data_IF_282579641061
#
_entry.id   IF_282579641061
#
_cell.length_a   1.000
_cell.length_b   1.000
_cell.length_c   1.000
_cell.angle_alpha   90.00
_cell.angle_beta   90.00
_cell.angle_gamma   90.00
#
_symmetry.space_group_name_H-M   'P 1'
#
loop_
_entity.id
_entity.type
_entity.pdbx_description
1 polymer ?
#
# COMPACT_ATOMS: atom_id res chain seq x y z
N UNK A 1 -10.62 -25.11 2.40
CA UNK A 1 -9.83 -23.95 3.39
C UNK A 1 -8.54 -23.41 2.51
N UNK A 2 -8.51 -22.54 0.87
CA UNK A 2 -7.19 -22.39 0.36
C UNK A 2 -6.78 -20.99 1.22
N UNK A 3 -5.36 -20.72 0.64
CA UNK A 3 -5.04 -19.43 0.37
C UNK A 3 -5.48 -18.74 -1.26
N UNK A 4 -5.81 -17.75 -0.80
CA UNK A 4 -5.58 -16.37 -2.22
C UNK A 4 -4.30 -15.47 -2.13
N UNK A 5 -4.10 -15.00 -3.00
CA UNK A 5 -3.00 -13.97 -3.15
C UNK A 5 -3.84 -12.58 -4.63
N UNK A 6 -3.95 -12.27 -4.00
CA UNK A 6 -4.41 -10.73 -4.54
C UNK A 6 -4.21 -9.31 -5.21
N UNK A 7 -3.47 -8.90 -5.94
CA UNK A 7 -3.12 -7.57 -6.16
C UNK A 7 -4.29 -6.67 -6.21
N UNK A 8 -4.71 -5.84 -5.64
CA UNK A 8 -5.47 -4.67 -5.31
C UNK A 8 -5.56 -3.68 -6.86
N UNK A 9 -4.27 -3.37 -6.54
CA UNK A 9 -4.30 -2.96 -7.97
C UNK A 9 -3.97 -3.66 -9.37
N UNK A 10 -4.94 -4.81 -9.57
CA UNK A 10 -5.80 -5.37 -10.33
C UNK A 10 -6.81 -5.73 -10.49
N UNK A 11 -7.97 -5.31 -11.74
CA UNK A 11 -9.26 -5.58 -11.61
C UNK A 11 -9.36 -7.29 -11.67
N UNK A 12 -9.93 -7.24 -10.08
CA UNK A 12 -10.67 -8.64 -10.27
C UNK A 12 -12.25 -8.45 -10.09
N UNK A 13 -12.39 -9.44 -10.48
CA UNK A 13 -14.54 -9.92 -9.91
C UNK A 13 -14.33 -11.07 -9.01
N UNK A 14 -14.47 -11.59 -7.83
CA UNK A 14 -15.27 -12.79 -6.87
C UNK A 14 -16.35 -12.51 -6.44
N UNK A 15 -17.21 -13.47 -6.83
CA UNK A 15 -18.36 -13.88 -6.34
C UNK A 15 -18.29 -15.02 -5.04
N UNK A 16 -18.25 -14.24 -3.89
CA UNK A 16 -18.29 -14.97 -2.83
C UNK A 16 -19.31 -15.76 -2.15
N UNK A 17 -19.73 -16.79 -1.90
CA UNK A 17 -20.85 -17.07 -1.20
C UNK A 17 -20.97 -17.14 0.61
N UNK A 18 -21.79 -17.94 1.28
CA UNK A 18 -21.37 -17.38 2.72
C UNK A 18 -19.68 -18.61 3.11
N UNK A 19 -18.84 -17.13 3.34
CA UNK A 19 -17.33 -18.28 3.66
C UNK A 19 -16.80 -17.24 5.24
N UNK A 20 -16.48 -17.99 5.73
CA UNK A 20 -15.20 -17.49 6.59
C UNK A 20 -13.53 -16.94 6.00
N UNK A 21 -13.68 -15.70 6.14
CA UNK A 21 -12.58 -15.07 5.55
C UNK A 21 -11.63 -14.47 6.66
N UNK A 22 -10.24 -14.69 6.47
CA UNK A 22 -9.43 -14.06 6.98
C UNK A 22 -8.55 -13.12 6.10
N UNK A 23 -8.15 -11.87 5.80
CA UNK A 23 -7.24 -11.65 5.15
C UNK A 23 -6.50 -10.86 5.84
N UNK A 24 -5.19 -10.81 5.06
CA UNK A 24 -4.35 -9.71 5.77
C UNK A 24 -3.64 -8.47 4.36
N UNK A 25 -3.90 -7.56 4.47
CA UNK A 25 -3.55 -6.40 3.76
C UNK A 25 -1.97 -5.61 3.45
N UNK A 26 -1.62 -6.62 2.78
CA UNK A 26 0.30 -5.75 2.72
C UNK A 26 0.40 -4.83 1.48
N UNK A 27 0.97 -3.75 2.26
CA UNK A 27 1.29 -2.86 1.51
C UNK A 27 2.43 -2.98 0.09
N UNK A 28 1.94 -2.43 -1.19
CA UNK A 28 2.84 -3.28 -2.33
C UNK A 28 4.46 -3.13 -2.02
N UNK A 29 4.75 -2.04 -1.15
CA UNK A 29 6.10 -1.58 -1.52
C UNK A 29 6.47 -2.66 0.10
N UNK A 30 5.84 -3.17 1.08
CA UNK A 30 6.84 -4.28 1.87
C UNK A 30 6.31 -5.70 1.16
N UNK A 31 5.64 -5.71 0.31
CA UNK A 31 5.83 -7.23 -0.60
C UNK A 31 6.87 -8.04 -1.55
N UNK A 32 7.09 -8.60 -1.51
CA UNK A 32 9.30 -9.06 -2.16
C UNK A 32 8.21 -8.96 -3.70
N UNK A 33 9.01 -8.41 -4.74
CA UNK A 33 8.38 -8.55 -5.81
C UNK A 33 8.04 -9.23 -6.97
N UNK A 34 8.47 -10.56 -6.66
CA UNK A 34 8.35 -11.83 -7.04
C UNK A 34 6.61 -12.21 -7.25
N UNK A 35 6.27 -12.03 -5.73
CA UNK A 35 5.00 -11.96 -5.56
C UNK A 35 4.02 -10.84 -5.93
N UNK A 36 4.41 -9.48 -6.69
CA UNK A 36 3.69 -8.62 -7.63
C UNK A 36 3.76 -8.93 -8.72
N UNK A 37 4.17 -10.02 -9.23
CA UNK A 37 4.12 -10.71 -10.72
C UNK A 37 2.52 -10.91 -11.44
N UNK A 38 2.28 -10.63 -12.47
CA UNK A 38 0.71 -11.05 -12.81
C UNK A 38 0.27 -12.37 -12.52
N UNK A 39 1.22 -13.36 -12.47
CA UNK A 39 0.44 -14.63 -12.14
C UNK A 39 0.29 -14.96 -10.85
N UNK A 40 1.24 -14.00 -10.08
CA UNK A 40 0.51 -14.19 -8.73
C UNK A 40 -1.04 -13.67 -7.94
N UNK A 41 -1.33 -12.75 -8.61
CA UNK A 41 -3.02 -12.27 -8.85
C UNK A 41 -4.03 -12.73 -9.27
N UNK A 42 -5.05 -13.07 -8.14
CA UNK A 42 -6.14 -14.33 -8.21
C UNK A 42 -5.86 -16.18 -8.33
N UNK A 43 -4.13 -16.16 -7.60
CA UNK A 43 -3.66 -17.49 -7.88
C UNK A 43 -4.15 -17.96 -6.43
N UNK A 44 -4.41 -19.30 -6.41
CA UNK A 44 -5.36 -19.96 -5.11
C UNK A 44 -4.72 -21.54 -4.72
N UNK A 45 -3.84 -21.16 -3.91
CA UNK A 45 -2.93 -22.62 -3.20
C UNK A 45 -3.86 -23.36 -2.10
N UNK A 46 -3.80 -24.48 -3.01
CA UNK A 46 -4.57 -25.59 -2.45
C UNK A 46 -4.47 -26.00 -1.07
N UNK A 47 -4.95 -26.14 -0.18
CA UNK A 47 -4.85 -26.53 1.04
C UNK A 47 -4.54 -27.42 1.59
N UNK A 48 -3.67 -28.67 0.64
CA UNK A 48 -3.75 -30.08 0.31
C UNK A 48 -1.30 -29.69 -0.13
N UNK A 49 -1.55 -28.30 -0.54
CA UNK A 49 0.02 -28.09 -0.56
C UNK A 49 0.42 -27.63 0.64
N UNK A 50 2.02 -28.14 0.72
CA UNK A 50 2.41 -28.17 1.76
C UNK A 50 3.14 -26.61 2.23
N UNK A 51 2.85 -26.38 3.18
CA UNK A 51 2.85 -24.78 3.88
C UNK A 51 2.04 -24.03 4.23
N UNK A 52 0.71 -24.25 2.75
CA UNK A 52 -0.56 -23.34 3.32
C UNK A 52 -1.05 -23.67 4.77
N UNK A 53 -1.07 -24.88 5.18
CA UNK A 53 -1.45 -24.57 6.62
C UNK A 53 -0.51 -23.84 7.70
N UNK A 54 0.71 -23.61 7.41
CA UNK A 54 1.35 -22.99 8.26
C UNK A 54 1.37 -21.20 8.00
N UNK A 55 1.48 -21.18 6.60
CA UNK A 55 1.07 -19.95 6.25
C UNK A 55 -0.36 -19.37 7.03
N UNK A 56 -1.63 -20.44 7.11
CA UNK A 56 -2.66 -19.95 7.34
C UNK A 56 -2.66 -19.87 9.26
N UNK A 57 -2.05 -20.30 9.63
CA UNK A 57 -1.32 -20.33 10.77
C UNK A 57 -0.40 -19.07 11.58
N UNK A 58 0.11 -18.49 10.44
CA UNK A 58 0.97 -17.16 10.54
C UNK A 58 0.07 -16.40 10.69
N UNK A 59 -1.46 -16.41 9.97
CA UNK A 59 -1.95 -15.14 9.67
C UNK A 59 -2.84 -15.08 10.70
N UNK A 60 -3.41 -16.29 11.57
CA UNK A 60 -4.50 -16.23 12.08
C UNK A 60 -3.61 -16.08 13.25
N UNK A 61 -2.74 -16.18 13.88
CA UNK A 61 -1.47 -15.86 15.03
C UNK A 61 -1.65 -14.37 14.98
N UNK A 62 -1.10 -13.78 13.99
CA UNK A 62 -1.11 -12.28 13.70
C UNK A 62 -2.07 -11.36 13.38
N UNK A 63 -3.35 -12.04 13.05
CA UNK A 63 -4.75 -11.27 13.29
C UNK A 63 -5.21 -11.50 14.90
N UNK A 64 -4.72 -12.55 15.94
CA UNK A 64 -5.04 -12.56 17.43
C UNK A 64 -3.48 -11.61 17.82
N UNK A 65 -2.65 -11.18 17.75
CA UNK A 65 -1.52 -10.48 18.19
C UNK A 65 -0.89 -9.56 17.89
N UNK A 66 -1.32 -9.25 16.92
CA UNK A 66 -0.68 -8.02 15.95
C UNK A 66 -1.07 -6.41 16.67
N UNK A 67 -1.99 -6.39 17.42
CA UNK A 67 -1.91 -5.01 18.58
C UNK A 67 -1.30 -5.09 19.64
N UNK A 68 -0.56 -6.21 20.17
CA UNK A 68 0.00 -6.13 21.29
C UNK A 68 1.93 -6.32 20.71
N UNK A 69 2.24 -6.67 19.06
CA UNK A 69 3.33 -6.15 18.79
C UNK A 69 3.83 -4.98 18.99
N UNK A 70 5.02 -5.34 18.83
CA UNK A 70 5.84 -3.93 18.51
C UNK A 70 5.73 -2.99 16.90
N UNK A 71 6.01 -2.32 16.00
CA UNK A 71 5.73 -2.01 14.78
C UNK A 71 7.22 -3.01 14.20
N UNK A 72 8.66 -2.91 14.77
CA UNK A 72 9.53 -3.40 14.44
C UNK A 72 8.94 -5.30 14.69
N UNK A 73 8.74 -5.70 15.21
CA UNK A 73 8.10 -7.00 15.71
C UNK A 73 6.87 -7.27 14.18
N UNK A 74 6.00 -6.62 14.54
CA UNK A 74 5.48 -6.94 13.21
C UNK A 74 5.75 -6.65 12.14
N UNK A 75 6.39 -6.01 11.23
CA UNK A 75 7.23 -5.92 10.43
C UNK A 75 7.71 -7.12 9.98
N UNK A 76 8.72 -7.76 10.89
CA UNK A 76 9.28 -8.99 10.74
C UNK A 76 8.52 -10.13 10.71
N UNK A 77 7.39 -10.21 11.57
CA UNK A 77 6.60 -11.24 11.24
C UNK A 77 5.92 -11.03 9.99
N UNK A 78 5.03 -9.76 9.57
CA UNK A 78 4.48 -9.63 7.94
C UNK A 78 6.23 -10.33 6.82
N UNK A 79 7.34 -9.95 7.02
CA UNK A 79 8.38 -10.34 6.19
C UNK A 79 8.45 -11.83 6.07
N UNK A 80 8.46 -12.34 7.44
CA UNK A 80 8.77 -13.82 7.38
C UNK A 80 7.24 -14.29 6.57
N UNK A 81 6.14 -13.99 7.10
CA UNK A 81 4.77 -14.56 6.61
C UNK A 81 5.17 -14.51 4.63
N UNK A 82 5.37 -13.31 4.30
CA UNK A 82 5.76 -13.25 2.31
C UNK A 82 6.80 -14.06 2.22
N UNK A 83 7.67 -13.86 3.09
CA UNK A 83 8.63 -15.29 2.42
C UNK A 83 7.90 -17.07 2.50
N UNK A 84 7.79 -16.91 3.52
CA UNK A 84 7.00 -18.46 3.42
C UNK A 84 5.84 -18.34 2.10
N UNK A 85 4.93 -17.35 2.03
CA UNK A 85 3.91 -17.68 1.02
C UNK A 85 5.12 -17.70 -0.55
N UNK A 86 6.19 -16.85 -0.39
CA UNK A 86 6.77 -16.95 -1.65
C UNK A 86 7.11 -18.26 -2.38
N UNK A 87 7.70 -19.18 -1.01
CA UNK A 87 7.93 -20.67 -1.27
C UNK A 87 6.87 -21.32 -1.67
N UNK A 88 6.01 -21.03 -1.01
CA UNK A 88 4.40 -22.02 -1.34
C UNK A 88 3.89 -21.82 -2.34
N UNK A 89 4.39 -20.89 -2.65
CA UNK A 89 3.86 -20.37 -4.70
C UNK A 89 4.73 -20.78 -5.25
N UNK A 90 5.80 -21.51 -5.05
CA UNK A 90 6.93 -21.85 -5.79
C UNK A 90 7.73 -21.26 -6.35
N UNK A 91 7.70 -19.61 -5.83
CA UNK A 91 8.95 -18.84 -5.99
C UNK A 91 10.39 -18.97 -5.51
N UNK A 92 11.24 -19.29 -6.43
CA UNK A 92 12.51 -19.58 -6.26
C UNK A 92 13.03 -18.16 -5.72
N UNK A 93 13.12 -17.86 -4.59
CA UNK A 93 13.84 -16.80 -3.85
C UNK A 93 15.34 -17.08 -3.80
N UNK A 94 16.16 -16.99 -4.50
CA UNK A 94 17.85 -17.19 -4.46
C UNK A 94 17.78 -16.25 -3.45
N UNK A 95 18.57 -17.49 -2.53
CA UNK A 95 19.36 -17.20 -0.88
C UNK A 95 20.38 -16.08 -1.08
N UNK A 96 21.05 -15.71 -2.18
CA UNK A 96 22.49 -15.15 -2.67
C UNK A 96 22.09 -13.30 -3.26
N UNK A 97 20.82 -13.22 -2.96
CA UNK A 97 20.19 -11.74 -2.84
C UNK A 97 19.39 -11.18 -1.83
N UNK A 98 19.86 -11.56 -0.84
CA UNK A 98 18.60 -10.97 0.27
C UNK A 98 19.77 -9.74 1.09
N UNK A 99 20.91 -9.82 0.66
CA UNK A 99 21.45 -8.58 1.26
C UNK A 99 21.29 -7.23 0.75
N UNK A 100 21.48 -6.94 -0.58
CA UNK A 100 21.20 -5.89 -1.56
C UNK A 100 19.54 -5.84 -1.24
N UNK A 101 18.78 -6.54 -1.71
CA UNK A 101 17.20 -6.78 -1.25
C UNK A 101 17.03 -6.44 -0.08
N UNK A 102 17.40 -6.44 0.79
CA UNK A 102 17.13 -6.32 2.50
C UNK A 102 17.24 -4.44 2.75
N UNK A 103 18.78 -4.39 2.32
CA UNK A 103 19.52 -3.29 1.94
C UNK A 103 18.60 -1.71 1.27
N UNK A 104 18.08 -2.04 0.03
CA UNK A 104 17.17 -1.27 -0.04
C UNK A 104 15.77 -1.35 -0.02
N UNK A 105 14.76 -1.99 0.42
CA UNK A 105 13.85 -2.67 1.86
C UNK A 105 13.80 -1.76 2.52
N UNK A 106 15.09 -1.64 3.20
CA UNK A 106 15.07 -0.43 4.48
C UNK A 106 15.52 0.54 3.76
N UNK A 107 16.15 1.08 2.96
CA UNK A 107 16.62 2.48 2.28
C UNK A 107 15.38 2.73 1.80
N UNK A 108 14.23 2.60 1.30
CA UNK A 108 13.09 2.72 1.19
C UNK A 108 12.31 3.04 1.74
N UNK A 109 12.06 1.75 3.15
CA UNK A 109 10.94 2.32 4.33
C UNK A 109 11.72 3.45 4.89
N UNK A 110 12.65 4.05 5.18
CA UNK A 110 13.27 5.30 5.81
C UNK A 110 13.01 6.34 5.18
N UNK A 111 12.97 6.18 3.74
CA UNK A 111 12.63 6.98 2.93
C UNK A 111 11.42 7.61 2.48
N UNK A 112 10.34 6.41 2.72
CA UNK A 112 9.06 6.48 2.76
C UNK A 112 8.44 7.17 4.21
N UNK A 113 8.89 6.80 5.15
CA UNK A 113 8.54 7.05 6.68
C UNK A 113 8.67 8.64 7.11
N UNK A 114 10.23 8.82 6.45
CA UNK A 114 10.26 10.83 5.88
C UNK A 114 9.51 11.43 5.15
N UNK A 115 9.01 11.08 3.85
CA UNK A 115 8.32 11.63 2.95
C UNK A 115 6.53 11.54 3.96
N UNK A 116 6.21 10.35 4.44
CA UNK A 116 5.11 10.45 5.09
C UNK A 116 5.09 11.55 5.94
N UNK A 117 6.01 11.58 7.00
CA UNK A 117 5.89 12.45 8.57
C UNK A 117 6.07 14.15 8.07
N UNK A 118 6.95 13.97 6.55
CA UNK A 118 7.12 15.65 6.10
C UNK A 118 5.14 15.98 5.43
N UNK A 119 4.68 15.06 4.79
CA UNK A 119 3.47 15.40 4.12
C UNK A 119 2.44 15.34 5.02
N UNK A 120 2.19 14.92 6.10
CA UNK A 120 1.89 14.98 7.48
C UNK A 120 1.40 16.39 8.38
N UNK A 121 2.68 16.40 8.07
CA UNK A 121 2.95 17.98 8.67
C UNK A 121 2.88 19.01 7.86
N UNK A 122 2.25 18.61 6.48
CA UNK A 122 2.04 19.51 5.80
C UNK A 122 3.27 20.40 5.05
N UNK A 123 4.53 19.81 5.32
CA UNK A 123 6.18 20.29 4.61
C UNK A 123 5.98 19.52 3.35
N UNK A 124 6.00 20.54 2.39
CA UNK A 124 5.99 19.80 1.03
C UNK A 124 7.65 20.37 0.13
N UNK A 125 8.24 21.00 0.92
CA UNK A 125 10.01 21.54 1.04
C UNK A 125 10.95 20.60 0.88
N UNK A 126 10.95 19.47 0.24
CA UNK A 126 11.62 18.35 0.29
C UNK A 126 12.27 18.08 -1.29
N UNK A 127 13.29 17.71 -1.09
CA UNK A 127 13.64 16.90 -2.39
C UNK A 127 14.43 15.43 -2.52
N UNK A 128 15.24 15.41 -3.51
CA UNK A 128 15.63 13.95 -3.63
C UNK A 128 17.05 13.64 -2.24
N UNK A 129 17.74 15.00 -2.10
CA UNK A 129 18.59 15.03 -1.12
C UNK A 129 18.44 14.86 0.54
N UNK A 130 16.95 15.88 0.82
CA UNK A 130 17.05 15.52 2.26
C UNK A 130 16.55 14.27 2.30
N UNK A 131 15.59 13.35 1.17
CA UNK A 131 15.38 11.93 1.27
C UNK A 131 16.76 11.25 1.65
N UNK A 132 17.70 11.35 0.62
CA UNK A 132 18.80 10.57 0.51
C UNK A 132 19.28 10.73 2.42
N UNK A 133 19.36 11.69 2.80
CA UNK A 133 20.10 12.16 4.19
C UNK A 133 19.16 11.37 5.25
N UNK A 134 17.83 11.43 5.07
CA UNK A 134 17.30 11.18 6.20
C UNK A 134 17.04 9.40 6.29
N UNK A 135 17.75 8.24 5.39
CA UNK A 135 17.44 7.52 4.78
C UNK A 135 18.94 6.98 5.11
N UNK A 136 19.98 8.02 5.35
CA UNK A 136 21.63 7.89 5.31
C UNK A 136 22.01 7.06 4.41
N UNK A 137 21.41 7.40 3.20
CA UNK A 137 22.39 7.08 2.02
C UNK A 137 22.60 8.19 1.16
N UNK A 138 23.36 7.48 -0.13
CA UNK A 138 23.78 8.64 -1.61
C UNK A 138 22.43 8.54 -2.00
N UNK A 139 22.08 9.75 -2.81
CA UNK A 139 21.29 9.67 -3.95
C UNK A 139 21.10 8.67 -5.22
N UNK A 140 22.58 8.13 -5.46
CA UNK A 140 22.15 7.06 -6.39
C UNK A 140 21.76 5.82 -5.72
N UNK A 141 22.41 5.92 -4.39
CA UNK A 141 21.41 4.21 -3.71
C UNK A 141 20.17 4.81 -3.32
N UNK A 142 19.37 5.69 -2.93
CA UNK A 142 18.15 6.33 -3.12
C UNK A 142 17.57 5.95 -4.24
N UNK A 143 17.62 6.53 -5.46
CA UNK A 143 17.67 6.40 -7.13
C UNK A 143 16.96 4.94 -7.11
N UNK A 144 18.49 4.43 -6.77
CA UNK A 144 18.44 2.54 -7.50
C UNK A 144 16.89 2.00 -6.55
N UNK A 145 16.66 2.81 -5.31
CA UNK A 145 16.05 1.94 -4.15
C UNK A 145 14.86 1.72 -4.61
N UNK A 146 14.07 2.92 -5.47
CA UNK A 146 12.78 3.28 -5.90
C UNK A 146 12.87 3.23 -7.71
N UNK A 147 13.78 2.74 -7.90
CA UNK A 147 13.95 2.09 -9.55
C UNK A 147 12.82 0.95 -10.29
N UNK A 148 12.21 0.15 -9.19
CA UNK A 148 11.19 -0.76 -9.72
C UNK A 148 9.85 -0.03 -9.22
N UNK A 149 9.98 1.56 -9.02
CA UNK A 149 8.37 2.18 -8.57
C UNK A 149 8.22 3.29 -9.13
N UNK A 150 9.22 3.27 -10.42
CA UNK A 150 8.90 4.46 -11.64
C UNK A 150 10.25 5.64 -11.05
N UNK A 151 11.04 5.46 -9.85
CA UNK A 151 11.80 6.53 -9.47
C UNK A 151 11.07 7.24 -8.29
N UNK A 152 11.74 7.76 -7.30
CA UNK A 152 11.67 8.86 -6.19
C UNK A 152 11.12 9.66 -6.50
N UNK A 153 11.29 10.43 -7.07
CA UNK A 153 10.44 12.06 -7.68
C UNK A 153 9.19 11.24 -7.84
N UNK A 154 8.76 10.59 -8.94
CA UNK A 154 7.36 9.95 -9.35
C UNK A 154 6.98 9.35 -7.70
N UNK A 155 7.42 9.08 -7.16
CA UNK A 155 6.76 8.20 -5.50
C UNK A 155 6.59 9.59 -4.78
N UNK A 156 7.22 10.40 -4.68
CA UNK A 156 6.84 11.69 -3.92
C UNK A 156 5.51 11.96 -4.58
N UNK A 157 5.61 12.13 -5.80
CA UNK A 157 4.49 13.23 -6.43
C UNK A 157 2.99 12.45 -6.38
N UNK A 158 3.26 11.20 -6.51
CA UNK A 158 2.08 10.05 -5.98
C UNK A 158 1.44 10.51 -4.46
N UNK A 159 2.60 10.50 -3.97
CA UNK A 159 1.96 10.57 -2.23
C UNK A 159 1.51 12.04 -1.91
N UNK A 160 1.92 12.68 -2.82
CA UNK A 160 1.29 14.06 -2.68
C UNK A 160 -0.19 14.10 -3.29
N UNK A 161 -0.15 13.46 -4.22
CA UNK A 161 -1.76 13.45 -4.93
C UNK A 161 -2.68 12.76 -3.88
N UNK A 162 -2.32 11.69 -2.84
CA UNK A 162 -2.85 10.38 -2.08
C UNK A 162 -3.53 11.42 -0.58
N UNK A 163 -2.63 12.29 -0.53
CA UNK A 163 -2.54 13.39 0.84
C UNK A 163 -3.42 14.58 -0.14
N UNK A 164 -3.37 15.08 -1.36
CA UNK A 164 -4.28 15.85 -1.56
C UNK A 164 -5.91 15.59 -2.06
N UNK A 165 -5.89 14.05 -2.32
CA UNK A 165 -6.97 13.26 -2.51
C UNK A 165 -8.00 13.38 -0.89
N UNK A 166 -7.21 12.81 0.25
CA UNK A 166 -7.94 12.71 1.61
C UNK A 166 -7.92 14.29 2.00
N UNK A 167 -7.42 15.22 1.87
CA UNK A 167 -7.83 16.91 1.98
C UNK A 167 -9.12 17.34 1.43
N UNK A 168 -8.98 16.97 0.20
CA UNK A 168 -10.44 16.64 -1.10
C UNK A 168 -11.84 16.26 -0.28
N UNK A 169 -11.23 15.24 0.42
CA UNK A 169 -12.77 14.39 0.97
C UNK A 169 -12.77 14.74 2.16
N UNK A 170 -12.00 15.58 2.93
CA UNK A 170 -12.56 15.96 4.48
C UNK A 170 -13.02 17.67 4.12
N UNK A 171 -12.91 18.54 3.08
CA UNK A 171 -13.59 19.37 2.61
C UNK A 171 -15.41 20.00 3.12
N UNK A 172 -14.85 20.74 3.76
CA UNK A 172 -16.84 21.51 4.20
C UNK A 172 -17.27 22.56 3.28
N UNK A 173 -17.99 22.37 3.11
CA UNK A 173 -18.65 23.32 2.21
C UNK A 173 -17.84 24.01 0.90
N UNK A 174 -16.84 22.78 -0.04
CA UNK A 174 -16.03 23.01 -0.82
C UNK A 174 -14.95 24.19 -0.37
N UNK A 175 -14.18 24.05 0.95
CA UNK A 175 -13.60 25.08 1.72
C UNK A 175 -12.48 23.79 1.99
N UNK A 176 -11.10 24.03 1.66
CA UNK A 176 -10.17 25.14 0.73
C UNK A 176 -10.73 24.32 -0.46
N UNK A 177 -10.74 25.26 -0.99
CA UNK A 177 -10.57 25.45 -3.08
C UNK A 177 -9.75 24.38 -3.44
N UNK A 178 -9.66 23.55 -4.55
CA UNK A 178 -8.87 22.65 -5.19
C UNK A 178 -7.35 23.20 -5.65
N UNK A 179 -7.96 24.32 -5.60
CA UNK A 179 -6.37 25.46 -6.08
C UNK A 179 -5.63 25.24 -4.90
N UNK A 180 -6.20 25.54 -3.64
CA UNK A 180 -5.30 25.79 -2.51
C UNK A 180 -5.02 24.75 -1.91
N UNK A 181 -5.83 23.28 -2.17
CA UNK A 181 -5.18 21.83 -2.05
C UNK A 181 -3.98 21.97 -2.36
N UNK A 182 -3.86 21.50 -3.88
CA UNK A 182 -3.39 21.62 -5.34
C UNK A 182 -1.80 22.39 -4.67
N UNK A 183 -2.14 23.55 -3.99
CA UNK A 183 -0.78 24.19 -3.84
C UNK A 183 -0.07 23.65 -2.49
N UNK A 184 -0.73 23.72 -1.40
CA UNK A 184 -0.60 23.05 -0.01
C UNK A 184 0.13 21.79 -0.64
N UNK A 185 -0.01 20.67 -1.16
CA UNK A 185 0.66 19.59 -1.65
C UNK A 185 1.84 20.32 -2.73
N UNK A 186 2.41 21.28 -2.92
CA UNK A 186 3.60 21.50 -3.80
C UNK A 186 3.23 21.48 -5.43
N UNK A 187 2.02 21.09 -5.43
CA UNK A 187 1.77 21.34 -7.11
C UNK A 187 1.44 22.82 -7.37
N UNK A 188 2.54 23.74 -8.58
CA UNK A 188 2.81 25.22 -8.71
C UNK A 188 1.66 24.92 -10.12
N UNK A 189 0.97 24.31 -10.83
CA UNK A 189 -0.23 24.06 -11.92
C UNK A 189 -1.28 23.23 -11.58
N UNK A 190 -2.15 24.17 -11.91
CA UNK A 190 -3.94 23.12 -11.63
C UNK A 190 -3.80 22.12 -12.81
N UNK A 191 -3.83 23.14 -14.01
CA UNK A 191 -3.87 21.93 -15.37
C UNK A 191 -3.20 20.74 -14.91
N UNK A 192 -1.65 20.83 -14.01
CA UNK A 192 -0.79 19.88 -13.84
C UNK A 192 -1.16 18.73 -13.13
N UNK A 193 -1.95 19.69 -11.86
CA UNK A 193 -2.57 18.39 -10.72
C UNK A 193 -3.83 18.08 -11.30
N UNK A 194 -4.67 18.37 -12.12
CA UNK A 194 -5.78 18.22 -12.51
C UNK A 194 -5.35 16.74 -13.20
N UNK A 195 -4.61 16.52 -14.52
CA UNK A 195 -3.98 15.77 -15.34
C UNK A 195 -3.86 14.31 -14.47
N UNK A 196 -2.46 14.56 -13.80
CA UNK A 196 -2.05 14.05 -12.90
C UNK A 196 -2.72 13.02 -11.91
N UNK A 197 -3.64 13.69 -11.48
CA UNK A 197 -4.85 13.46 -10.43
C UNK A 197 -6.39 12.05 -11.18
N UNK A 198 -6.50 12.75 -12.41
CA UNK A 198 -7.30 12.06 -12.92
C UNK A 198 -6.72 10.66 -13.55
N UNK A 199 -5.01 11.05 -14.07
CA UNK A 199 -4.42 9.62 -14.33
C UNK A 199 -4.35 8.42 -13.91
N UNK A 200 -4.13 9.63 -12.01
CA UNK A 200 -4.22 8.49 -11.14
C UNK A 200 -5.23 7.27 -10.54
N UNK A 201 -6.58 8.13 -10.50
CA UNK A 201 -7.67 8.14 -9.75
C UNK A 201 -8.80 8.04 -10.67
N UNK A 202 -8.64 8.28 -11.94
CA UNK A 202 -9.82 7.68 -12.73
C UNK A 202 -10.66 9.07 -13.40
N UNK A 203 -10.75 9.88 -12.21
CA UNK A 203 -11.69 10.74 -11.88
C UNK A 203 -11.14 12.36 -11.52
N UNK A 204 -11.44 13.01 -11.86
CA UNK A 204 -11.18 14.83 -11.65
C UNK A 204 -11.19 14.89 -9.93
N UNK A 205 -10.39 16.20 -9.77
CA UNK A 205 -10.39 16.74 -8.07
C UNK A 205 -11.66 17.37 -7.35
N UNK A 206 -12.44 17.21 -8.49
CA UNK A 206 -13.74 17.88 -8.35
C UNK A 206 -14.75 17.02 -8.06
N UNK A 207 -14.84 15.60 -8.42
CA UNK A 207 -15.79 14.50 -8.65
C UNK A 207 -15.32 13.56 -6.74
N UNK A 208 -14.20 14.00 -6.48
CA UNK A 208 -13.75 13.08 -5.01
C UNK A 208 -15.20 13.19 -4.38
N UNK A 209 -15.40 12.11 -3.72
CA UNK A 209 -16.73 11.59 -2.98
C UNK A 209 -16.18 12.70 -1.51
N UNK A 210 -16.92 12.94 -0.85
CA UNK A 210 -16.78 13.28 0.84
C UNK A 210 -16.64 12.32 1.34
N UNK A 211 -15.99 12.22 2.74
CA UNK A 211 -16.06 11.29 3.52
C UNK A 211 -17.41 10.61 3.90
N UNK A 212 -17.86 10.11 3.56
CA UNK A 212 -18.98 9.43 4.32
C UNK A 212 -18.99 8.78 5.60
N UNK A 213 -20.00 8.65 6.47
CA UNK A 213 -19.54 7.87 7.97
C UNK A 213 -18.62 7.15 7.59
N UNK A 214 -17.40 6.82 8.72
CA UNK A 214 -16.24 6.09 8.29
C UNK A 214 -17.61 4.74 8.58
N UNK A 215 -17.44 3.37 7.79
CA UNK A 215 -17.78 2.31 8.30
C UNK A 215 -17.27 1.83 9.25
N UNK A 216 -17.95 1.95 10.50
CA UNK A 216 -17.13 1.20 12.06
C UNK A 216 -17.07 -0.01 11.73
N UNK A 217 -16.26 -0.87 11.36
CA UNK A 217 -16.17 -2.30 10.79
C UNK A 217 -16.10 -2.57 12.41
N UNK A 218 -17.44 -2.57 12.79
CA UNK A 218 -18.34 -3.33 13.91
C UNK A 218 -18.30 -5.06 13.26
N UNK A 219 -17.20 -5.63 13.66
CA UNK A 219 -17.11 -7.16 13.39
C UNK A 219 -18.31 -7.72 14.46
N UNK A 220 -19.11 -7.41 13.83
CA UNK A 220 -20.46 -8.34 14.55
C UNK A 220 -21.01 -9.45 13.84
N UNK A 221 -21.46 -10.20 14.37
CA UNK A 221 -21.71 -11.86 13.88
C UNK A 221 -22.63 -11.18 12.77
N UNK A 222 -22.83 -10.51 12.02
CA UNK A 222 -23.50 -9.98 10.90
C UNK A 222 -23.17 -10.47 9.81
N UNK A 223 -24.10 -10.67 8.54
CA UNK A 223 -23.03 -10.69 7.29
C UNK A 223 -22.49 -10.13 7.05
N UNK A 224 -20.96 -9.95 6.31
CA UNK A 224 -20.05 -9.19 6.12
C UNK A 224 -21.24 -8.01 4.87
N UNK A 225 -20.66 -7.08 4.86
CA UNK A 225 -21.11 -6.12 4.12
C UNK A 225 -20.35 -5.78 2.99
N UNK A 226 -20.81 -6.61 2.04
CA UNK A 226 -19.64 -6.50 0.37
C UNK A 226 -19.22 -4.87 0.11
N UNK A 227 -20.62 -4.01 -0.23
CA UNK A 227 -20.73 -3.07 -0.57
C UNK A 227 -19.48 -2.09 0.20
N UNK A 228 -19.19 -2.04 1.42
CA UNK A 228 -18.37 -1.30 3.00
C UNK A 228 -16.87 -1.43 2.70
N UNK A 229 -16.97 -3.08 2.07
CA UNK A 229 -15.55 -3.99 2.07
C UNK A 229 -15.15 -3.98 0.59
N UNK A 230 -16.04 -3.89 -0.44
CA UNK A 230 -15.66 -3.10 -1.47
C UNK A 230 -14.91 -1.47 -1.70
N UNK A 231 -15.45 -0.71 -0.90
CA UNK A 231 -15.54 1.07 -0.82
C UNK A 231 -14.48 0.94 -0.27
N UNK A 232 -14.03 0.55 1.11
CA UNK A 232 -12.94 0.04 2.18
C UNK A 232 -11.38 -0.39 0.98
N UNK A 233 -11.91 -1.68 0.86
CA UNK A 233 -10.42 -2.32 -0.66
C UNK A 233 -10.57 -1.61 -1.71
N UNK A 234 -11.30 -0.77 -2.50
CA UNK A 234 -11.05 0.51 -3.40
C UNK A 234 -10.36 1.43 -2.76
N UNK A 235 -10.44 1.99 -1.34
CA UNK A 235 -9.63 2.90 -0.53
C UNK A 235 -8.18 2.61 -0.37
N UNK A 236 -7.89 1.70 0.56
CA UNK A 236 -6.70 0.42 0.31
C UNK A 236 -6.14 0.45 -1.47
N UNK A 237 -6.77 0.17 -1.68
CA UNK A 237 -6.22 -0.52 -3.20
C UNK A 237 -5.90 1.13 -4.26
N UNK A 238 -6.52 2.09 -3.86
CA UNK A 238 -6.01 3.68 -4.55
C UNK A 238 -4.92 3.73 -3.59
N UNK A 239 -4.74 3.45 -2.23
CA UNK A 239 -3.46 4.20 -1.49
C UNK A 239 -2.40 3.09 -1.66
N UNK A 240 -2.12 2.35 -2.69
CA UNK A 240 -0.62 1.42 -3.16
C UNK A 240 -0.34 1.91 -4.60
N UNK A 241 0.98 2.86 -4.18
CA UNK A 241 1.67 3.05 -5.75
C UNK A 241 2.25 1.77 -6.55
N UNK A 242 1.91 1.82 -7.40
CA UNK A 242 2.54 0.75 -8.69
C UNK A 242 3.49 0.56 -8.52
#
# INVERSE_FOLDING_TARGET
>A
RSLQIRDFGRLSSTRLETVDLLAIMVPRNLAPPPLLGPEMHGRILSPELPGVRLVRGQMQILAQEAAELSDAALDAAIQSLMLVIGRVAGIETSIGAPEISTIQGTVRRLAVDFIETRLDAGDVAFGSAEIAAAAGVSRATLYRSFERVGGVNRFVQERRLHHARQALRQRIDLKPSIAEIAWSYGFTSISHFNRLFRERFGYPPSEVPPVGPQPHIVLSDGPIRHDLLSDWLAEIGSTDPM
#
